data_IF_581094385577
#
_entry.id   IF_581094385577
#
_cell.length_a   1.000
_cell.length_b   1.000
_cell.length_c   1.000
_cell.angle_alpha   90.00
_cell.angle_beta   90.00
_cell.angle_gamma   90.00
#
_symmetry.space_group_name_H-M   'P 1'
#
loop_
_entity.id
_entity.type
_entity.pdbx_description
1 polymer ?
#
# COMPACT_ATOMS: atom_id res chain seq x y z
N UNK A 1 7.54 8.83 1.91
CA UNK A 1 7.00 7.76 1.74
C UNK A 1 6.01 6.83 1.81
N UNK A 2 5.76 6.98 3.27
CA UNK A 2 4.65 6.22 3.58
C UNK A 2 3.40 6.81 4.11
N UNK A 3 3.30 8.14 4.13
CA UNK A 3 2.47 9.25 4.12
C UNK A 3 1.15 9.38 3.28
N UNK A 4 1.79 8.90 1.94
CA UNK A 4 0.33 8.76 1.56
C UNK A 4 -0.35 7.26 1.17
N UNK A 5 0.07 6.05 1.66
CA UNK A 5 -0.17 5.16 2.20
C UNK A 5 -1.35 5.46 3.27
N UNK A 6 -0.68 5.85 4.56
CA UNK A 6 -1.38 6.31 5.67
C UNK A 6 -2.77 7.10 5.44
N UNK A 7 -2.47 7.90 4.52
CA UNK A 7 -3.67 9.33 3.58
C UNK A 7 -4.49 7.93 3.10
N UNK A 8 -4.08 7.15 2.44
CA UNK A 8 -5.25 6.27 1.14
C UNK A 8 -6.51 5.25 2.40
N UNK A 9 -5.54 4.68 3.37
CA UNK A 9 -5.64 3.72 4.24
C UNK A 9 -6.79 3.96 5.60
N UNK A 10 -6.42 5.67 5.69
CA UNK A 10 -7.46 6.63 6.76
C UNK A 10 -7.01 6.17 8.35
N UNK A 11 -5.77 5.59 8.41
CA UNK A 11 -5.51 5.02 9.76
C UNK A 11 -5.04 6.64 10.83
N UNK A 12 -5.44 6.46 12.21
CA UNK A 12 -5.30 7.30 13.10
C UNK A 12 -3.94 7.84 12.75
N UNK A 13 -3.22 9.30 13.44
CA UNK A 13 -2.02 9.43 13.51
C UNK A 13 -1.27 9.23 14.43
N UNK A 14 -1.93 8.43 15.72
CA UNK A 14 -1.43 7.90 16.81
C UNK A 14 -1.31 6.31 16.06
N UNK A 15 -1.42 6.26 14.88
CA UNK A 15 -1.08 4.80 14.94
C UNK A 15 0.50 4.38 14.31
N UNK A 16 0.89 3.85 13.87
CA UNK A 16 1.69 3.66 12.70
C UNK A 16 1.91 2.55 11.56
N UNK A 17 2.33 2.97 10.37
CA UNK A 17 1.93 1.66 9.03
C UNK A 17 3.24 1.13 9.38
N UNK A 18 3.53 0.17 9.37
CA UNK A 18 4.47 -0.46 9.40
C UNK A 18 4.85 -1.90 7.71
N UNK A 19 5.37 -1.48 6.81
CA UNK A 19 5.57 -2.27 6.00
C UNK A 19 6.06 -3.62 5.76
N UNK A 20 4.76 -4.50 5.87
CA UNK A 20 5.93 -5.83 6.17
C UNK A 20 6.38 -7.28 4.78
N UNK A 21 5.67 -6.67 3.81
CA UNK A 21 6.50 -7.42 2.85
C UNK A 21 6.02 -6.21 1.47
N UNK A 22 6.73 -6.52 0.34
CA UNK A 22 6.72 -5.82 -0.71
C UNK A 22 6.62 -7.11 -1.85
N UNK A 23 5.75 -7.37 -2.98
CA UNK A 23 5.57 -8.23 -4.07
C UNK A 23 5.62 -7.69 -5.18
N UNK A 24 6.47 -7.48 -6.05
CA UNK A 24 6.22 -7.30 -7.64
C UNK A 24 5.69 -8.22 -8.46
N UNK A 25 4.13 -7.82 -8.73
CA UNK A 25 3.91 -8.96 -9.57
C UNK A 25 4.09 -8.82 -10.96
N UNK A 26 5.00 -7.70 -11.69
CA UNK A 26 5.66 -7.83 -12.55
C UNK A 26 4.96 -7.03 -13.63
N UNK A 27 5.34 -6.45 -14.85
CA UNK A 27 4.35 -5.79 -15.99
C UNK A 27 3.08 -6.60 -16.12
N UNK A 28 1.84 -6.26 -16.15
CA UNK A 28 0.53 -7.02 -16.77
C UNK A 28 0.13 -6.20 -17.19
N UNK A 29 -0.21 -6.80 -18.79
CA UNK A 29 -1.05 -5.53 -19.51
C UNK A 29 -0.85 -4.24 -19.27
N UNK A 30 0.51 -3.80 -19.73
CA UNK A 30 0.80 -2.71 -20.11
C UNK A 30 0.84 -1.56 -18.70
N UNK A 31 1.01 -2.36 -17.97
CA UNK A 31 0.57 -1.86 -16.21
C UNK A 31 1.60 -2.64 -15.63
N UNK A 32 2.83 -1.86 -14.70
CA UNK A 32 3.90 -2.61 -13.92
C UNK A 32 2.83 -2.30 -12.40
N UNK A 33 2.99 -3.98 -11.30
CA UNK A 33 2.02 -3.92 -10.35
C UNK A 33 2.68 -4.26 -9.09
N UNK A 34 2.98 -3.44 -8.30
CA UNK A 34 3.50 -3.84 -7.05
C UNK A 34 2.46 -4.24 -5.53
N UNK A 35 2.76 -5.08 -5.05
CA UNK A 35 1.53 -5.41 -4.00
C UNK A 35 2.66 -4.76 -2.52
N UNK A 36 1.98 -4.16 -1.89
CA UNK A 36 2.75 -4.06 -0.46
C UNK A 36 1.71 -4.31 0.76
N UNK A 37 2.25 -5.27 1.55
CA UNK A 37 1.38 -5.43 2.82
C UNK A 37 1.61 -4.54 3.70
N UNK A 38 0.63 -3.77 4.52
CA UNK A 38 1.39 -2.95 5.56
C UNK A 38 0.36 -3.57 6.59
N UNK A 39 0.93 -3.48 8.22
CA UNK A 39 0.24 -3.41 9.41
C UNK A 39 -0.12 -2.68 9.87
N UNK A 40 -0.82 -2.07 10.56
CA UNK A 40 -1.62 -1.14 11.65
C UNK A 40 -1.00 -0.94 12.61
N UNK A 41 0.11 -0.60 13.52
CA UNK A 41 -0.05 -0.77 14.70
C UNK A 41 -0.30 0.34 15.75
N UNK A 42 -0.94 0.17 16.86
CA UNK A 42 -1.47 0.87 17.35
C UNK A 42 -0.52 1.40 18.87
N UNK A 43 -0.47 2.79 19.67
CA UNK A 43 -0.08 3.52 20.54
C UNK A 43 0.83 2.30 21.33
N UNK A 44 0.26 1.50 21.56
CA UNK A 44 1.32 0.63 22.56
C UNK A 44 1.95 -0.86 21.76
N UNK A 45 1.99 -0.80 20.55
CA UNK A 45 2.97 -2.00 19.61
C UNK A 45 1.80 -3.32 19.14
N UNK A 46 0.72 -2.78 19.62
CA UNK A 46 0.15 -3.93 19.44
C UNK A 46 -0.27 -3.89 17.27
N UNK A 47 -0.60 -4.79 16.38
CA UNK A 47 -1.34 -5.09 15.20
C UNK A 47 -2.45 -5.20 15.27
N UNK A 48 -3.34 -4.01 15.04
CA UNK A 48 -4.58 -3.82 15.10
C UNK A 48 -5.65 -3.26 13.45
N UNK A 49 -4.28 -3.91 12.42
CA UNK A 49 -4.96 -4.05 11.28
C UNK A 49 -4.16 -4.29 10.25
N UNK A 50 -4.77 -5.32 9.35
CA UNK A 50 -3.66 -5.60 7.83
C UNK A 50 -4.19 -5.38 6.92
N UNK A 51 -3.29 -4.38 6.04
CA UNK A 51 -3.83 -3.69 4.90
C UNK A 51 -2.80 -4.17 3.66
N UNK A 52 -3.45 -4.94 2.11
CA UNK A 52 -2.92 -4.85 1.03
C UNK A 52 -3.13 -3.89 0.41
N UNK A 53 -2.22 -2.69 -0.52
CA UNK A 53 -2.53 -1.86 -1.22
C UNK A 53 -1.34 -2.39 -2.84
N UNK A 54 -2.40 -2.20 -3.25
CA UNK A 54 -1.70 -2.59 -5.00
C UNK A 54 -1.44 -1.20 -5.40
N UNK A 55 0.01 -1.25 -6.27
CA UNK A 55 0.23 -0.12 -7.22
C UNK A 55 -0.13 -0.57 -8.34
N UNK A 56 -0.65 0.22 -9.23
CA UNK A 56 -0.40 -0.38 -10.86
C UNK A 56 -0.05 1.24 -11.65
N UNK A 57 1.09 0.86 -12.21
CA UNK A 57 1.33 2.35 -13.05
C UNK A 57 1.71 1.83 -14.22
N UNK A 58 1.34 2.54 -15.37
CA UNK A 58 1.12 2.52 -16.60
C UNK A 58 2.43 2.53 -17.33
N UNK A 59 3.30 1.75 -17.82
CA UNK A 59 4.64 1.46 -18.61
C UNK A 59 4.56 2.51 -19.99
N UNK A 60 3.42 2.95 -20.52
CA UNK A 60 3.11 3.81 -21.21
C UNK A 60 2.82 5.02 -21.26
N UNK A 61 2.92 6.08 -22.02
CA UNK A 61 2.32 7.26 -21.44
C UNK A 61 0.81 7.36 -21.74
N UNK A 62 0.44 8.12 -21.15
CA UNK A 62 0.51 8.79 -20.35
C UNK A 62 0.94 7.53 -18.52
N UNK A 63 2.07 8.30 -18.11
CA UNK A 63 2.49 7.19 -16.68
C UNK A 63 1.63 7.77 -15.90
N UNK A 64 0.19 7.23 -15.60
CA UNK A 64 -0.90 7.17 -14.81
C UNK A 64 -0.16 5.73 -13.64
N UNK A 65 -0.34 6.50 -12.51
CA UNK A 65 -0.10 5.35 -11.33
C UNK A 65 -1.75 5.06 -10.72
N UNK A 66 -2.11 4.53 -10.72
CA UNK A 66 -3.66 4.32 -9.58
C UNK A 66 -3.01 3.07 -8.51
N UNK A 67 -3.52 3.69 -7.28
CA UNK A 67 -3.54 3.43 -5.94
C UNK A 67 -4.46 2.26 -5.51
N UNK A 68 -4.87 1.31 -4.99
CA UNK A 68 -6.03 0.78 -4.35
C UNK A 68 -5.45 0.13 -2.87
N UNK A 69 -6.79 -0.28 -2.34
CA UNK A 69 -6.16 -1.00 -1.39
C UNK A 69 -7.26 -2.03 -0.39
N UNK A 70 -7.18 -3.01 -0.04
CA UNK A 70 -8.12 -3.89 0.84
C UNK A 70 -7.58 -4.54 2.19
N UNK A 71 -8.52 -4.08 3.28
CA UNK A 71 -8.17 -4.91 4.69
C UNK A 71 -8.74 -6.54 4.14
N UNK A 72 -7.34 -7.17 5.31
CA UNK A 72 -7.12 -8.22 5.01
C UNK A 72 -7.86 -8.82 7.01
#
# INVERSE_FOLDING_TARGET
MNDNYKKLIGIPDEHDLRQVSMEWKGSRKGQDVDLYIFEEINKNGDIVGKYEVKSSTSIYPPFKTNLSYSKM
#
